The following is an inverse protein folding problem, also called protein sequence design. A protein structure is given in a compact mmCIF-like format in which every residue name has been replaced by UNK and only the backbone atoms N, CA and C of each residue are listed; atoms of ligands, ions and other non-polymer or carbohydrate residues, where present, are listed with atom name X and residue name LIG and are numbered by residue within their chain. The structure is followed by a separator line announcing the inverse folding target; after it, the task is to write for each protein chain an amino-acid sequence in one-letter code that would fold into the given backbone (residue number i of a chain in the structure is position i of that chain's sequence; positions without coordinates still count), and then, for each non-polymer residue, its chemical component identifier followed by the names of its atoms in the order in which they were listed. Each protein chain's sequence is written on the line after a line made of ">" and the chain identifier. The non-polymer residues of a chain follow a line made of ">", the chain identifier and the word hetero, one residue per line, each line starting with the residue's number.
data_IF_781793172483
#
_entry.id   IF_781793172483
#
_cell.length_a   1.000
_cell.length_b   1.000
_cell.length_c   1.000
_cell.angle_alpha   90.00
_cell.angle_beta   90.00
_cell.angle_gamma   90.00
#
_symmetry.space_group_name_H-M   'P 1'
#
loop_
_entity.id
_entity.type
_entity.pdbx_description
1 polymer ?
#
# COMPACT_ATOMS: atom_id res chain seq x y z
N UNK A 1 -19.31 83.84 0.81
CA UNK A 1 -18.86 83.69 -0.39
C UNK A 1 -20.23 82.85 -1.34
N UNK A 2 -20.79 83.50 -2.63
CA UNK A 2 -21.88 82.65 -3.45
C UNK A 2 -21.85 81.52 -3.83
N UNK A 3 -22.19 80.74 -3.85
CA UNK A 3 -22.91 79.18 -4.20
C UNK A 3 -22.23 79.32 -5.69
N UNK A 4 -21.59 78.55 -6.45
CA UNK A 4 -21.90 78.74 -8.18
C UNK A 4 -23.09 77.88 -8.45
N UNK A 5 -24.14 78.92 -9.05
CA UNK A 5 -25.43 78.46 -9.23
C UNK A 5 -25.33 77.51 -10.78
N UNK A 6 -23.93 76.67 -11.41
CA UNK A 6 -23.84 75.68 -11.67
C UNK A 6 -24.09 74.00 -11.22
N UNK A 7 -23.15 74.22 -10.41
CA UNK A 7 -22.75 73.50 -9.02
C UNK A 7 -23.92 73.59 -8.41
N UNK A 8 -24.49 74.05 -7.97
CA UNK A 8 -26.38 73.80 -7.58
C UNK A 8 -27.51 73.25 -8.31
N UNK A 9 -27.12 73.39 -9.79
CA UNK A 9 -27.72 72.76 -10.99
C UNK A 9 -27.52 71.39 -11.71
N UNK A 10 -26.08 70.58 -10.78
CA UNK A 10 -25.68 69.67 -11.41
C UNK A 10 -24.50 69.70 -12.43
N UNK A 11 -24.25 70.90 -12.72
CA UNK A 11 -23.42 71.41 -14.04
C UNK A 11 -21.55 72.14 -13.01
N UNK A 12 -20.47 71.64 -13.60
CA UNK A 12 -19.39 71.98 -13.21
C UNK A 12 -18.47 72.07 -14.31
N UNK A 13 -17.47 72.46 -14.48
CA UNK A 13 -16.78 72.69 -15.71
C UNK A 13 -15.37 71.49 -15.07
N UNK A 14 -15.04 71.26 -16.13
CA UNK A 14 -13.44 70.59 -16.28
C UNK A 14 -12.01 71.58 -16.38
N UNK A 15 -11.25 70.88 -15.99
CA UNK A 15 -10.10 71.88 -16.25
C UNK A 15 -9.56 72.54 -17.70
N UNK A 16 -10.14 72.29 -18.34
CA UNK A 16 -10.27 72.52 -19.71
C UNK A 16 -11.53 73.58 -20.12
N UNK A 17 -12.13 73.90 -18.93
CA UNK A 17 -13.48 74.86 -19.33
C UNK A 17 -14.59 74.57 -19.36
N UNK A 18 -14.69 73.07 -20.05
CA UNK A 18 -15.67 72.30 -20.46
C UNK A 18 -16.66 72.40 -19.64
N UNK A 19 -18.07 72.32 -19.78
CA UNK A 19 -19.55 72.52 -18.91
C UNK A 19 -19.45 70.58 -18.97
N UNK A 20 -20.18 69.67 -17.66
CA UNK A 20 -20.26 68.61 -17.85
C UNK A 20 -21.08 68.82 -16.72
N UNK A 21 -21.96 67.20 -16.17
CA UNK A 21 -23.26 67.04 -15.72
C UNK A 21 -22.51 65.99 -14.57
N UNK A 22 -21.16 66.23 -14.27
CA UNK A 22 -20.30 65.26 -13.00
C UNK A 22 -19.57 66.06 -12.57
N UNK A 23 -19.49 66.06 -11.43
CA UNK A 23 -17.99 66.64 -10.30
C UNK A 23 -16.83 66.29 -11.16
N UNK A 24 -15.84 66.91 -11.73
CA UNK A 24 -14.33 66.57 -12.05
C UNK A 24 -13.57 65.55 -11.17
N UNK A 25 -13.90 65.60 -9.74
CA UNK A 25 -13.31 65.10 -9.04
C UNK A 25 -14.42 63.57 -8.56
N UNK A 26 -15.45 63.26 -9.24
CA UNK A 26 -16.13 62.16 -9.31
C UNK A 26 -15.73 61.41 -10.89
N UNK A 27 -15.52 61.92 -12.06
CA UNK A 27 -15.24 61.66 -12.96
C UNK A 27 -14.08 61.00 -13.08
N UNK A 28 -12.83 61.91 -12.71
CA UNK A 28 -11.29 61.56 -12.30
C UNK A 28 -11.85 60.17 -11.59
N UNK A 29 -12.22 59.98 -10.42
CA UNK A 29 -12.20 58.60 -9.38
C UNK A 29 -12.57 57.93 -10.31
N UNK A 30 -13.78 57.70 -11.12
CA UNK A 30 -14.69 56.78 -11.91
C UNK A 30 -13.90 56.19 -13.04
N UNK A 31 -12.70 57.35 -13.29
CA UNK A 31 -11.72 56.85 -14.78
C UNK A 31 -10.65 56.05 -13.47
N UNK A 32 -10.20 56.61 -12.51
CA UNK A 32 -9.23 55.50 -12.04
C UNK A 32 -9.63 54.40 -11.60
N UNK A 33 -10.68 54.03 -10.90
CA UNK A 33 -11.16 53.18 -10.37
C UNK A 33 -10.92 52.19 -11.46
N UNK A 34 -11.49 52.73 -13.10
CA UNK A 34 -11.35 51.81 -13.75
C UNK A 34 -10.17 51.05 -14.60
N UNK A 35 -9.19 52.36 -14.19
CA UNK A 35 -7.60 51.17 -14.70
C UNK A 35 -7.34 50.38 -13.27
N UNK A 36 -8.01 50.75 -11.94
CA UNK A 36 -7.16 50.19 -11.32
C UNK A 36 -8.36 48.42 -11.55
N UNK A 37 -9.38 48.66 -11.52
CA UNK A 37 -9.89 47.38 -11.85
C UNK A 37 -9.85 46.54 -13.33
N UNK A 38 -8.91 47.46 -14.45
CA UNK A 38 -8.15 46.53 -15.22
C UNK A 38 -7.21 45.75 -14.87
N UNK A 39 -6.45 46.54 -14.07
CA UNK A 39 -4.93 46.01 -13.59
C UNK A 39 -5.69 44.81 -12.65
N UNK A 40 -6.61 44.94 -11.80
CA UNK A 40 -6.68 44.04 -10.93
C UNK A 40 -7.84 42.84 -11.96
N UNK A 41 -7.99 43.09 -13.22
CA UNK A 41 -8.50 42.02 -14.18
C UNK A 41 -7.59 41.19 -14.14
N UNK A 42 -6.19 41.56 -14.86
CA UNK A 42 -5.22 41.03 -15.57
C UNK A 42 -4.31 40.55 -14.25
N UNK A 43 -4.29 40.68 -13.13
CA UNK A 43 -3.88 40.21 -12.15
C UNK A 43 -4.58 39.10 -11.53
N UNK A 44 -6.10 39.02 -11.96
CA UNK A 44 -6.61 37.70 -11.85
C UNK A 44 -6.65 36.43 -12.93
N UNK A 45 -6.61 37.10 -14.46
CA UNK A 45 -5.73 36.52 -15.36
C UNK A 45 -4.94 35.58 -15.51
N UNK A 46 -3.47 36.31 -14.55
CA UNK A 46 -2.51 35.47 -14.16
C UNK A 46 -3.10 34.38 -12.68
N UNK A 47 -3.86 34.80 -11.55
CA UNK A 47 -3.86 34.06 -10.40
C UNK A 47 -4.65 32.91 -11.54
N UNK A 48 -5.71 33.06 -12.13
CA UNK A 48 -6.59 31.77 -13.00
C UNK A 48 -5.53 31.08 -13.94
N UNK A 49 -4.42 31.35 -13.88
CA UNK A 49 -2.80 30.40 -14.76
C UNK A 49 -2.51 29.62 -13.68
N UNK A 50 -1.74 30.43 -12.81
CA UNK A 50 -1.46 29.58 -11.57
C UNK A 50 -2.13 28.35 -11.38
N UNK A 51 -3.31 28.92 -10.93
CA UNK A 51 -4.46 28.00 -10.22
C UNK A 51 -4.83 26.69 -11.47
N UNK A 52 -4.75 27.12 -12.41
CA UNK A 52 -4.41 25.76 -13.58
C UNK A 52 -3.74 24.75 -13.66
N UNK A 53 -2.19 25.53 -13.25
CA UNK A 53 -1.28 24.92 -13.27
C UNK A 53 -0.90 23.82 -11.79
N UNK A 54 -1.63 24.39 -10.74
CA UNK A 54 -1.37 23.54 -9.57
C UNK A 54 -2.59 22.75 -9.85
N UNK A 55 -3.95 22.55 -10.71
CA UNK A 55 -4.61 21.53 -10.73
C UNK A 55 -4.14 21.09 -11.94
N UNK A 56 -3.33 21.26 -12.72
CA UNK A 56 -2.78 20.13 -13.65
C UNK A 56 -1.47 19.49 -12.93
N UNK A 57 -0.59 20.18 -12.14
CA UNK A 57 0.40 19.51 -11.46
C UNK A 57 -0.37 18.03 -9.94
N UNK A 58 -1.58 18.50 -9.64
CA UNK A 58 -2.16 18.00 -8.57
C UNK A 58 -2.77 16.58 -9.32
N UNK A 59 -3.09 16.73 -10.55
CA UNK A 59 -4.13 15.62 -11.15
C UNK A 59 -2.78 14.76 -11.90
N UNK A 60 -1.62 14.75 -12.56
CA UNK A 60 -0.36 14.74 -12.24
C UNK A 60 0.27 13.79 -11.23
N UNK A 61 0.51 13.97 -9.54
CA UNK A 61 0.67 13.72 -8.87
C UNK A 61 0.03 12.54 -8.63
N UNK A 62 -1.37 12.51 -8.51
CA UNK A 62 -1.99 11.45 -8.43
C UNK A 62 -2.31 10.67 -9.24
N UNK A 63 -1.77 10.73 -10.73
CA UNK A 63 -1.21 9.23 -11.73
C UNK A 63 -0.53 8.63 -10.79
N UNK A 64 0.51 9.21 -11.00
CA UNK A 64 1.69 8.80 -10.06
C UNK A 64 1.64 8.10 -8.75
N UNK A 65 0.90 8.30 -7.79
CA UNK A 65 0.52 7.67 -6.80
C UNK A 65 -0.49 6.50 -6.94
N UNK A 66 -1.07 6.64 -7.85
CA UNK A 66 -1.90 5.33 -7.77
C UNK A 66 -0.95 4.47 -8.90
N UNK A 67 -0.25 4.68 -9.65
CA UNK A 67 1.05 4.03 -10.04
C UNK A 67 1.68 3.47 -9.97
N UNK A 68 2.48 4.25 -8.39
CA UNK A 68 2.91 3.22 -7.47
C UNK A 68 2.84 2.54 -6.89
N UNK A 69 1.05 2.70 -6.19
CA UNK A 69 0.35 1.69 -5.22
C UNK A 69 -0.18 0.85 -6.03
N UNK A 70 -0.46 0.54 -7.65
CA UNK A 70 -0.55 -0.45 -8.11
C UNK A 70 0.69 -1.26 -8.26
N UNK A 71 2.31 -0.81 -8.47
CA UNK A 71 3.20 -1.59 -8.48
C UNK A 71 3.31 -2.35 -6.97
N UNK A 72 3.00 -1.36 -6.13
CA UNK A 72 3.80 -2.16 -4.74
C UNK A 72 2.29 -3.16 -4.43
N UNK A 73 0.96 -3.01 -5.02
CA UNK A 73 0.14 -3.98 -4.44
C UNK A 73 0.77 -5.49 -5.22
N UNK A 74 0.86 -5.19 -6.80
CA UNK A 74 1.98 -6.38 -8.04
C UNK A 74 2.45 -7.19 -7.00
N UNK A 75 3.74 -6.22 -6.72
CA UNK A 75 4.90 -6.56 -5.95
C UNK A 75 4.66 -7.75 -4.76
N UNK A 76 3.80 -6.93 -3.93
CA UNK A 76 2.82 -7.72 -2.57
C UNK A 76 2.11 -8.98 -2.63
N UNK A 77 1.30 -9.29 -3.88
CA UNK A 77 0.80 -10.45 -4.60
C UNK A 77 1.82 -11.29 -5.07
N UNK A 78 2.75 -10.90 -5.89
CA UNK A 78 3.77 -11.89 -6.23
C UNK A 78 4.24 -12.45 -4.92
N UNK A 79 4.71 -11.66 -4.34
CA UNK A 79 5.61 -12.10 -3.17
C UNK A 79 4.77 -13.07 -1.76
N UNK A 80 3.40 -12.68 -1.99
CA UNK A 80 2.47 -13.92 -1.40
C UNK A 80 2.51 -14.76 -2.19
N UNK A 81 2.28 -15.12 -3.33
CA UNK A 81 1.91 -16.50 -4.31
C UNK A 81 3.59 -17.04 -4.19
N UNK A 82 4.51 -16.37 -3.92
CA UNK A 82 5.92 -17.50 -4.01
C UNK A 82 6.02 -17.47 -2.59
N UNK A 83 5.87 -16.76 -1.54
CA UNK A 83 5.55 -17.57 -0.59
C UNK A 83 5.16 -18.83 -0.08
N UNK A 84 3.61 -18.64 -0.55
CA UNK A 84 2.62 -20.03 -0.60
C UNK A 84 3.04 -21.11 -1.15
N UNK A 85 3.67 -20.80 -2.87
CA UNK A 85 4.65 -21.62 -3.15
C UNK A 85 5.84 -22.70 -2.19
N UNK A 86 6.70 -21.83 -1.77
CA UNK A 86 7.34 -22.18 -0.57
C UNK A 86 6.95 -23.22 0.50
N UNK A 87 6.09 -22.73 0.96
CA UNK A 87 5.61 -22.85 1.93
C UNK A 87 4.75 -24.67 1.15
N UNK A 88 4.41 -25.11 0.53
CA UNK A 88 3.81 -25.92 -0.45
C UNK A 88 5.25 -26.80 -0.30
N UNK A 89 6.14 -26.18 -0.95
CA UNK A 89 7.28 -26.89 -0.82
C UNK A 89 8.01 -27.52 0.41
N UNK A 90 8.16 -26.33 1.45
CA UNK A 90 8.18 -27.21 2.51
C UNK A 90 7.56 -28.10 3.21
N UNK A 91 6.35 -28.42 2.96
CA UNK A 91 5.79 -28.82 3.34
C UNK A 91 5.67 -30.39 2.26
N UNK A 92 6.47 -30.40 1.34
CA UNK A 92 6.79 -31.44 0.88
C UNK A 92 8.18 -31.92 1.06
N UNK A 93 8.70 -31.03 1.34
CA UNK A 93 10.18 -31.42 2.24
C UNK A 93 10.15 -32.50 3.43
N UNK A 94 9.30 -31.40 4.23
CA UNK A 94 8.88 -32.45 5.77
C UNK A 94 8.27 -33.36 5.94
N UNK A 95 7.69 -33.44 4.40
CA UNK A 95 6.72 -35.14 4.16
C UNK A 95 7.66 -36.43 4.03
N UNK A 96 9.09 -35.87 2.70
CA UNK A 96 9.41 -36.31 2.04
C UNK A 96 10.74 -36.88 3.90
N UNK A 97 11.24 -35.71 4.23
CA UNK A 97 11.93 -36.18 5.56
C UNK A 97 10.89 -37.31 6.50
N UNK A 98 10.08 -37.18 6.44
CA UNK A 98 9.08 -37.77 7.88
C UNK A 98 8.88 -39.21 6.89
N UNK A 99 9.06 -39.50 5.94
CA UNK A 99 8.97 -40.32 5.05
C UNK A 99 10.84 -40.97 4.71
N UNK A 100 11.46 -40.85 4.62
CA UNK A 100 12.85 -40.98 4.98
C UNK A 100 12.86 -41.38 6.60
N UNK A 101 12.67 -40.19 7.73
CA UNK A 101 12.25 -40.82 8.94
C UNK A 101 11.68 -41.87 9.16
N UNK A 102 10.65 -42.42 8.95
CA UNK A 102 9.65 -43.39 8.93
C UNK A 102 10.42 -44.75 8.12
N UNK A 103 10.89 -44.25 7.27
CA UNK A 103 11.52 -45.95 6.60
C UNK A 103 12.72 -46.22 7.25
N UNK A 104 14.03 -44.97 7.59
CA UNK A 104 15.22 -45.75 8.53
C UNK A 104 14.36 -46.24 10.03
N UNK A 105 13.27 -45.38 10.67
CA UNK A 105 12.57 -46.28 11.82
C UNK A 105 12.19 -47.93 10.94
N UNK A 106 12.01 -47.71 9.89
CA UNK A 106 11.16 -48.74 9.55
C UNK A 106 12.80 -50.29 9.37
N UNK A 107 13.45 -49.56 8.94
CA UNK A 107 14.89 -50.21 8.80
C UNK A 107 15.60 -50.52 10.17
N UNK A 108 15.27 -49.47 11.22
CA UNK A 108 15.96 -49.96 12.59
C UNK A 108 14.90 -50.91 13.19
N UNK A 109 13.51 -50.51 12.94
CA UNK A 109 12.69 -51.94 13.38
C UNK A 109 12.97 -53.43 12.86
N UNK A 110 13.20 -53.15 11.20
CA UNK A 110 13.93 -54.47 10.81
C UNK A 110 14.79 -55.25 10.93
N UNK A 111 15.84 -54.20 11.69
CA UNK A 111 17.07 -54.41 12.67
C UNK A 111 16.88 -54.95 13.57
N UNK A 112 16.01 -54.12 14.46
CA UNK A 112 15.69 -54.65 15.54
C UNK A 112 14.48 -56.20 15.98
N UNK A 113 14.38 -55.81 14.30
CA UNK A 113 13.43 -57.39 14.28
C UNK A 113 14.48 -58.46 14.04
N UNK A 114 15.14 -58.14 13.64
CA UNK A 114 15.93 -59.00 12.90
C UNK A 114 16.94 -59.66 13.93
N UNK A 115 17.36 -58.44 14.74
CA UNK A 115 18.09 -58.87 16.27
C UNK A 115 17.33 -59.09 17.44
N UNK A 116 15.54 -59.35 17.17
CA UNK A 116 14.76 -59.72 17.78
C UNK A 116 14.32 -61.11 17.00
N UNK A 117 14.44 -61.63 15.63
CA UNK A 117 14.17 -62.93 15.53
C UNK A 117 15.37 -63.89 15.67
N UNK A 118 16.74 -63.01 15.75
CA UNK A 118 17.72 -63.78 16.86
C UNK A 118 17.37 -63.81 17.86
N UNK A 119 16.55 -62.76 18.44
CA UNK A 119 16.82 -62.66 20.05
C UNK A 119 15.28 -63.69 20.08
N UNK A 120 14.29 -63.50 19.51
CA UNK A 120 12.91 -64.81 19.13
C UNK A 120 13.73 -65.90 18.54
N UNK A 121 14.61 -66.23 18.21
CA UNK A 121 15.44 -67.80 17.94
C UNK A 121 15.77 -68.03 19.76
N UNK A 122 16.47 -67.31 20.08
CA UNK A 122 16.73 -67.34 21.80
C UNK A 122 15.31 -67.12 22.65
N UNK A 123 14.20 -66.31 22.48
CA UNK A 123 13.02 -66.33 23.01
C UNK A 123 11.91 -67.00 22.22
N UNK A 124 11.47 -67.85 20.99
CA UNK A 124 11.07 -68.48 20.79
C UNK A 124 11.08 -70.07 21.35
N UNK A 125 12.39 -70.25 21.44
CA UNK A 125 12.79 -70.99 22.62
C UNK A 125 12.31 -71.12 23.74
N UNK A 126 11.72 -69.70 24.42
CA UNK A 126 11.32 -69.40 25.65
C UNK A 126 9.97 -69.74 25.44
N UNK A 127 9.32 -69.19 24.64
CA UNK A 127 7.60 -68.27 25.04
C UNK A 127 6.82 -68.12 23.97
N UNK A 128 5.73 -68.49 22.74
CA UNK A 128 4.67 -68.95 22.78
C UNK A 128 3.83 -68.47 23.79
N UNK A 129 3.52 -67.04 24.24
CA UNK A 129 2.68 -66.66 25.18
C UNK A 129 2.16 -64.91 25.03
N UNK A 130 0.74 -65.00 23.87
CA UNK A 130 -0.66 -64.42 24.11
C UNK A 130 -0.49 -62.97 23.49
N UNK A 131 -1.42 -62.54 23.76
CA UNK A 131 -2.21 -61.15 22.67
C UNK A 131 -3.71 -60.29 22.88
N UNK A 132 -4.42 -59.38 22.77
CA UNK A 132 -4.15 -58.37 21.49
C UNK A 132 -5.41 -57.25 21.58
N UNK A 133 -5.25 -56.29 20.69
CA UNK A 133 -6.43 -55.53 20.30
C UNK A 133 -7.01 -53.95 20.72
N UNK A 134 -7.00 -53.03 19.67
CA UNK A 134 -7.89 -52.07 19.27
C UNK A 134 -8.78 -50.66 19.57
N UNK A 135 -9.23 -49.80 19.54
CA UNK A 135 -10.10 -48.90 19.85
C UNK A 135 -10.92 -47.75 18.90
N UNK A 136 -10.54 -46.27 18.88
CA UNK A 136 -12.53 -45.23 18.83
C UNK A 136 -11.56 -44.22 17.81
N UNK A 137 -12.47 -42.70 17.50
CA UNK A 137 -12.72 -41.91 16.67
C UNK A 137 -14.21 -41.11 16.87
N UNK A 138 -14.12 -39.65 16.10
CA UNK A 138 -15.40 -38.40 16.11
C UNK A 138 -15.20 -37.37 15.64
N UNK A 139 -16.55 -36.30 14.72
CA UNK A 139 -16.21 -35.15 14.34
C UNK A 139 -17.15 -33.96 13.93
N UNK A 140 -17.71 -32.60 14.13
CA UNK A 140 -18.55 -31.94 13.55
C UNK A 140 -18.34 -30.26 13.12
N UNK A 141 -19.68 -29.78 12.79
CA UNK A 141 -19.84 -27.89 12.32
C UNK A 141 -19.10 -26.42 11.61
N UNK A 142 -19.15 -25.79 10.87
CA UNK A 142 -20.09 -24.07 11.19
C UNK A 142 -20.01 -22.84 9.72
N UNK A 143 -20.56 -22.14 9.67
CA UNK A 143 -21.51 -20.72 9.81
C UNK A 143 -21.59 -19.48 8.89
N UNK A 144 -22.57 -17.94 8.62
CA UNK A 144 -22.43 -17.16 7.33
C UNK A 144 -23.12 -15.55 7.70
N UNK A 145 -23.14 -14.20 7.20
CA UNK A 145 -24.08 -13.07 7.09
C UNK A 145 -23.45 -11.79 6.09
N UNK A 146 -23.48 -10.70 5.66
CA UNK A 146 -24.92 -9.80 5.67
C UNK A 146 -24.85 -8.11 4.68
N UNK A 147 -26.33 -7.28 4.26
CA UNK A 147 -25.83 -6.36 3.08
C UNK A 147 -26.87 -4.51 3.45
N UNK A 148 -26.55 -3.53 2.92
CA UNK A 148 -27.64 -2.13 2.07
C UNK A 148 -26.96 -0.77 2.45
N UNK A 149 -27.92 0.64 1.89
CA UNK A 149 -27.96 1.45 1.11
C UNK A 149 -27.79 3.30 0.70
N UNK A 150 -28.11 4.15 0.50
CA UNK A 150 -29.56 4.82 -0.45
C UNK A 150 -29.22 6.73 -1.03
N UNK A 151 -30.24 7.70 -1.43
CA UNK A 151 -29.80 9.07 -1.88
C UNK A 151 -31.35 9.90 -2.05
N UNK A 152 -30.68 11.22 -2.69
CA UNK A 152 -32.20 12.80 -2.91
C UNK A 152 -31.57 13.77 -3.70
N UNK A 153 -32.56 15.14 -3.66
CA UNK A 153 -32.16 15.99 -5.17
C UNK A 153 -33.26 17.90 -4.54
N UNK A 154 -32.93 18.94 -4.67
CA UNK A 154 -33.75 19.81 -5.97
C UNK A 154 -34.15 21.55 -5.64
N UNK A 155 -34.30 22.42 -7.09
CA UNK A 155 -34.59 24.12 -6.50
C UNK A 155 -34.73 24.57 -8.15
N UNK A 156 -35.17 26.51 -7.88
CA UNK A 156 -35.76 27.50 -8.46
C UNK A 156 -35.70 28.94 -8.54
N UNK A 157 -36.40 30.03 -9.59
CA UNK A 157 -36.33 31.29 -9.68
C UNK A 157 -37.61 33.05 -9.18
N UNK A 158 -37.42 34.35 -9.33
CA UNK A 158 -38.10 35.70 -9.50
C UNK A 158 -38.16 36.64 -9.99
N UNK A 159 -39.45 37.64 -10.24
CA UNK A 159 -38.93 38.77 -11.06
C UNK A 159 -39.11 40.26 -10.07
N UNK A 160 -38.54 41.84 -10.45
CA UNK A 160 -38.87 43.62 -10.64
C UNK A 160 -38.52 44.12 -11.40
N UNK A 161 -38.76 45.77 -11.20
CA UNK A 161 -38.05 46.79 -11.78
C UNK A 161 -37.64 48.20 -11.56
N UNK A 162 -36.60 48.79 -12.19
CA UNK A 162 -35.97 50.49 -11.54
C UNK A 162 -36.07 51.80 -12.72
N UNK A 163 -35.19 52.36 -12.16
CA UNK A 163 -35.12 54.19 -13.25
C UNK A 163 -33.71 54.43 -13.02
N UNK A 164 -33.00 54.51 -14.34
CA UNK A 164 -32.02 56.51 -15.00
C UNK A 164 -32.87 55.95 -16.33
N UNK A 165 -32.36 56.60 -17.56
CA UNK A 165 -32.54 54.98 -18.31
C UNK A 165 -32.72 54.05 -17.63
N UNK A 166 -33.84 52.78 -17.19
CA UNK A 166 -33.61 51.87 -15.97
C UNK A 166 -32.21 51.60 -15.94
N UNK A 167 -31.68 50.95 -17.21
CA UNK A 167 -30.70 50.03 -17.52
C UNK A 167 -29.49 51.17 -17.17
N UNK A 168 -28.96 51.91 -17.25
CA UNK A 168 -27.77 52.38 -16.66
C UNK A 168 -27.62 53.04 -15.12
N UNK A 169 -29.04 52.79 -14.55
CA UNK A 169 -28.98 53.35 -12.98
C UNK A 169 -28.73 52.14 -12.25
N UNK A 170 -29.68 50.60 -12.98
CA UNK A 170 -29.39 49.56 -12.77
C UNK A 170 -27.75 48.88 -13.53
N UNK A 171 -27.23 49.43 -14.29
CA UNK A 171 -25.71 48.34 -14.77
C UNK A 171 -25.04 49.70 -14.15
N UNK A 172 -25.07 50.80 -13.46
CA UNK A 172 -24.08 50.83 -12.23
C UNK A 172 -24.09 50.87 -11.02
N UNK A 173 -25.45 50.87 -10.60
CA UNK A 173 -25.91 50.26 -9.44
C UNK A 173 -25.47 48.75 -9.02
N UNK A 174 -26.02 48.23 -9.91
CA UNK A 174 -25.73 46.75 -10.38
C UNK A 174 -24.00 46.61 -10.54
N UNK A 175 -23.28 47.05 -11.25
CA UNK A 175 -21.69 46.88 -10.90
C UNK A 175 -21.78 47.33 -9.83
N UNK A 176 -21.93 48.34 -8.95
CA UNK A 176 -21.26 48.46 -7.62
C UNK A 176 -21.86 47.19 -6.71
N UNK A 177 -23.21 46.84 -6.83
CA UNK A 177 -23.68 45.49 -5.77
C UNK A 177 -22.54 44.06 -6.60
N UNK A 178 -22.53 44.15 -7.74
CA UNK A 178 -21.81 43.11 -8.48
C UNK A 178 -20.43 43.26 -8.20
N UNK A 179 -19.73 44.35 -8.05
CA UNK A 179 -18.48 44.76 -7.64
C UNK A 179 -17.97 44.71 -5.65
N UNK A 180 -19.08 44.31 -5.31
CA UNK A 180 -19.26 44.54 -3.69
C UNK A 180 -19.26 42.76 -3.69
N UNK A 181 -20.15 42.03 -4.65
CA UNK A 181 -20.50 40.66 -4.65
C UNK A 181 -19.38 40.10 -4.61
N UNK A 182 -18.69 40.93 -5.83
CA UNK A 182 -17.18 40.03 -6.48
C UNK A 182 -16.37 40.72 -5.36
N UNK A 183 -16.13 41.09 -4.82
CA UNK A 183 -15.29 41.69 -3.62
C UNK A 183 -15.39 40.41 -2.33
N UNK A 184 -16.58 40.39 -2.06
CA UNK A 184 -17.42 39.13 -1.71
C UNK A 184 -16.93 38.11 -1.04
N UNK A 185 -17.24 37.58 -3.20
CA UNK A 185 -16.67 36.21 -3.65
C UNK A 185 -15.08 36.07 -3.79
N UNK A 186 -14.16 37.18 -4.15
CA UNK A 186 -12.98 36.98 -4.09
C UNK A 186 -12.74 36.81 -2.60
N UNK A 187 -13.07 37.57 -1.28
CA UNK A 187 -13.29 37.30 -0.01
C UNK A 187 -12.84 35.61 0.33
N UNK A 188 -14.03 35.19 -0.39
CA UNK A 188 -14.51 33.51 0.13
C UNK A 188 -13.29 32.95 -1.08
N UNK A 189 -13.32 33.37 -2.24
CA UNK A 189 -12.39 32.72 -2.92
C UNK A 189 -10.69 32.86 -2.03
N UNK A 190 -10.28 33.41 -1.82
CA UNK A 190 -9.22 33.29 -1.16
C UNK A 190 -9.15 32.74 0.11
N UNK A 191 -10.41 32.69 0.52
CA UNK A 191 -10.19 31.78 2.22
C UNK A 191 -10.09 30.17 1.59
N UNK A 192 -10.92 29.61 0.28
CA UNK A 192 -10.90 28.53 -0.40
C UNK A 192 -9.52 27.86 -0.39
N UNK A 193 -8.84 29.25 -1.42
CA UNK A 193 -7.51 29.31 -1.90
C UNK A 193 -6.05 29.16 -0.71
N UNK A 194 -6.76 29.93 0.49
CA UNK A 194 -5.60 29.87 1.86
C UNK A 194 -5.90 28.08 2.42
N UNK A 195 -7.23 27.67 2.42
CA UNK A 195 -7.42 25.95 2.77
C UNK A 195 -6.61 25.06 1.76
N UNK A 196 -6.94 25.59 0.56
CA UNK A 196 -6.05 24.74 -0.08
C UNK A 196 -4.63 24.28 -0.51
N UNK A 197 -4.08 25.83 -0.42
CA UNK A 197 -2.69 25.33 -0.07
C UNK A 197 -2.04 24.82 1.28
N UNK A 198 -3.01 24.79 2.55
CA UNK A 198 -3.04 24.20 3.75
C UNK A 198 -3.22 23.18 3.78
N UNK A 199 -4.38 22.21 2.56
CA UNK A 199 -4.36 20.79 2.51
C UNK A 199 -3.72 20.32 1.49
N UNK A 200 -2.93 21.08 0.47
CA UNK A 200 -1.69 20.49 -0.35
C UNK A 200 -0.51 20.73 0.37
N UNK A 201 -0.09 21.29 1.35
CA UNK A 201 0.86 21.14 2.54
C UNK A 201 1.06 20.44 3.06
N UNK A 202 -0.31 19.43 3.85
CA UNK A 202 -1.02 18.36 4.68
C UNK A 202 -0.22 17.38 3.87
N UNK A 203 -0.67 16.81 2.73
CA UNK A 203 -0.92 16.15 1.60
C UNK A 203 0.44 15.72 1.64
N UNK A 204 1.55 17.02 1.33
CA UNK A 204 2.97 16.80 0.83
C UNK A 204 3.90 15.78 2.10
N UNK A 205 3.05 16.24 3.48
CA UNK A 205 3.84 16.04 4.48
C UNK A 205 3.52 13.94 4.88
N UNK A 206 2.14 13.92 4.21
CA UNK A 206 1.49 12.90 4.41
C UNK A 206 2.63 11.63 3.21
N UNK A 207 2.93 12.24 2.33
CA UNK A 207 3.25 12.04 0.83
C UNK A 207 5.01 11.32 1.26
N UNK A 208 5.51 12.20 1.95
CA UNK A 208 6.82 11.76 2.16
C UNK A 208 6.84 11.23 3.57
N UNK A 209 5.65 10.92 4.27
CA UNK A 209 5.50 9.65 5.02
C UNK A 209 5.34 8.85 4.82
N UNK A 210 4.66 8.58 4.09
CA UNK A 210 4.32 7.00 3.59
C UNK A 210 5.57 6.38 2.25
N UNK A 211 6.19 7.89 1.89
CA UNK A 211 7.45 7.48 0.79
C UNK A 211 8.43 6.76 2.01
N UNK A 212 8.66 7.43 2.68
CA UNK A 212 9.82 6.94 3.69
C UNK A 212 9.49 5.48 4.45
N UNK A 213 8.10 5.18 4.92
CA UNK A 213 7.91 4.19 5.12
C UNK A 213 7.82 3.26 4.15
N UNK A 214 7.48 3.13 2.93
CA UNK A 214 7.64 2.39 2.00
C UNK A 214 9.20 2.03 1.33
N UNK A 215 9.96 2.87 1.44
CA UNK A 215 11.29 2.74 1.62
C UNK A 215 11.97 2.08 2.98
N UNK A 216 11.54 2.08 4.21
CA UNK A 216 11.81 1.22 5.15
C UNK A 216 11.39 -0.07 5.07
N UNK A 217 10.08 0.25 4.46
CA UNK A 217 9.90 -1.57 4.44
C UNK A 217 10.74 -2.09 3.42
N UNK A 218 10.75 -1.60 2.09
CA UNK A 218 11.78 -2.14 0.83
C UNK A 218 13.33 -2.69 1.80
N UNK A 219 13.92 -2.18 2.13
CA UNK A 219 14.89 -1.90 3.00
C UNK A 219 15.07 -3.00 3.71
N UNK A 220 13.71 -2.92 4.40
CA UNK A 220 13.44 -4.43 5.49
C UNK A 220 13.59 -6.03 4.71
N UNK A 221 12.81 -5.60 3.89
CA UNK A 221 12.21 -6.64 3.22
C UNK A 221 13.88 -7.40 2.63
N UNK A 222 14.81 -6.22 2.03
CA UNK A 222 16.00 -6.42 1.20
C UNK A 222 16.87 -7.12 1.94
N UNK A 223 16.66 -6.91 3.62
CA UNK A 223 17.66 -7.53 4.26
C UNK A 223 17.73 -8.92 4.86
N UNK A 224 16.10 -8.75 4.81
CA UNK A 224 15.39 -10.12 5.52
C UNK A 224 15.59 -11.29 4.60
N UNK A 225 15.81 -10.86 3.12
CA UNK A 225 15.72 -11.78 1.95
C UNK A 225 17.53 -12.16 2.15
N UNK A 226 18.02 -10.91 2.01
CA UNK A 226 19.99 -11.42 2.25
C UNK A 226 20.19 -12.58 3.24
N UNK A 227 19.10 -12.06 4.38
CA UNK A 227 19.57 -13.40 5.89
C UNK A 227 18.75 -15.00 5.43
N UNK A 228 17.69 -14.67 4.70
CA UNK A 228 17.62 -16.42 4.87
C UNK A 228 17.87 -16.78 3.53
N UNK A 229 18.60 -16.19 2.52
CA UNK A 229 19.77 -16.80 1.64
C UNK A 229 20.98 -17.31 2.11
N UNK A 230 21.59 -16.72 2.94
CA UNK A 230 22.44 -16.72 3.69
C UNK A 230 22.30 -18.42 4.71
N UNK A 231 21.15 -18.04 5.63
CA UNK A 231 20.62 -19.27 6.05
C UNK A 231 20.23 -20.81 5.20
N UNK A 232 19.81 -20.07 4.31
CA UNK A 232 19.72 -21.51 3.02
C UNK A 232 20.88 -22.12 2.43
N UNK A 233 22.15 -20.99 2.48
CA UNK A 233 23.38 -21.75 1.55
C UNK A 233 23.94 -22.52 2.90
N UNK A 234 23.68 -21.96 4.10
CA UNK A 234 24.64 -22.45 5.39
C UNK A 234 23.71 -23.85 5.83
N UNK A 235 22.64 -23.86 5.64
CA UNK A 235 21.45 -25.22 5.99
C UNK A 235 21.97 -26.74 4.60
N UNK A 236 22.81 -26.04 3.50
CA UNK A 236 22.92 -26.79 2.55
C UNK A 236 24.34 -27.32 2.47
N UNK A 237 25.14 -26.44 2.93
CA UNK A 237 26.32 -26.91 3.35
C UNK A 237 26.76 -28.26 4.44
N UNK A 238 25.36 -27.86 5.59
CA UNK A 238 25.33 -28.66 7.05
C UNK A 238 24.71 -29.66 6.20
N UNK A 239 23.64 -30.17 5.38
CA UNK A 239 22.98 -30.62 4.42
C UNK A 239 24.39 -32.01 3.84
N UNK A 240 25.07 -31.65 3.10
CA UNK A 240 26.31 -31.67 2.87
C UNK A 240 27.22 -32.41 3.53
N UNK A 241 27.77 -31.52 4.36
CA UNK A 241 28.35 -32.26 5.52
C UNK A 241 27.72 -33.34 5.79
N UNK A 242 26.50 -33.96 6.54
CA UNK A 242 26.00 -34.64 7.10
C UNK A 242 25.39 -35.89 6.05
N UNK A 243 25.33 -36.04 4.72
CA UNK A 243 25.51 -36.53 3.68
C UNK A 243 26.53 -37.34 3.82
N UNK A 244 28.16 -36.35 3.60
CA UNK A 244 29.41 -37.27 3.24
C UNK A 244 29.63 -38.02 4.54
N UNK A 245 29.17 -37.48 5.68
CA UNK A 245 29.15 -38.38 6.68
C UNK A 245 28.51 -39.67 7.03
N UNK A 246 27.53 -40.06 7.03
CA UNK A 246 26.45 -40.33 6.28
C UNK A 246 27.09 -41.88 5.68
N UNK A 247 27.68 -41.18 4.35
CA UNK A 247 28.16 -42.15 3.04
C UNK A 247 29.73 -43.20 4.13
N UNK A 248 30.28 -41.96 4.71
CA UNK A 248 31.56 -42.81 5.50
C UNK A 248 31.38 -43.52 6.04
N UNK A 249 30.30 -43.53 7.42
CA UNK A 249 29.64 -44.44 8.48
C UNK A 249 28.98 -45.96 7.61
N UNK A 250 28.56 -45.38 6.15
CA UNK A 250 27.82 -46.64 5.44
C UNK A 250 29.09 -47.65 5.21
N UNK A 251 30.44 -47.06 4.44
CA UNK A 251 31.70 -47.50 4.20
C UNK A 251 32.27 -48.62 5.25
N UNK A 252 32.24 -47.89 6.42
CA UNK A 252 32.93 -47.85 7.89
C UNK A 252 32.08 -49.58 7.82
N UNK A 253 30.95 -49.45 8.30
CA UNK A 253 29.83 -50.45 8.29
C UNK A 253 29.71 -51.77 7.61
N UNK A 254 30.03 -51.47 6.11
CA UNK A 254 29.65 -52.05 5.28
C UNK A 254 31.09 -53.39 5.18
N UNK A 255 32.22 -52.44 5.79
CA UNK A 255 33.22 -53.20 5.57
C UNK A 255 33.74 -54.07 7.33
N UNK A 256 32.65 -53.53 8.32
CA UNK A 256 32.65 -54.05 9.45
C UNK A 256 32.11 -55.56 9.35
N UNK A 257 31.06 -55.15 9.07
CA UNK A 257 30.33 -56.69 8.32
C UNK A 257 31.26 -57.70 7.59
N UNK A 258 31.48 -57.27 6.56
CA UNK A 258 32.21 -58.08 6.56
C UNK A 258 33.56 -59.11 6.88
N UNK A 259 33.92 -58.30 8.05
CA UNK A 259 34.91 -58.61 9.01
C UNK A 259 34.14 -59.93 9.37
N UNK A 260 33.23 -59.46 10.41
CA UNK A 260 32.05 -60.56 10.93
C UNK A 260 31.68 -61.69 10.24
N UNK A 261 31.48 -61.37 9.22
CA UNK A 261 31.04 -62.31 8.11
C UNK A 261 32.26 -63.55 8.15
N UNK A 262 33.66 -62.91 7.77
CA UNK A 262 34.69 -63.83 7.50
C UNK A 262 35.30 -64.36 9.25
N UNK A 263 34.68 -64.02 10.39
CA UNK A 263 34.87 -64.35 11.27
C UNK A 263 34.02 -65.68 11.94
N UNK A 264 32.78 -65.52 11.68
CA UNK A 264 31.15 -66.17 11.46
C UNK A 264 32.37 -67.06 10.85
N UNK A 265 32.62 -67.38 9.52
CA UNK A 265 33.06 -68.67 8.44
C UNK A 265 34.17 -69.20 9.17
N UNK A 266 34.99 -68.38 9.81
CA UNK A 266 36.37 -68.94 10.49
C UNK A 266 35.77 -69.75 11.75
N UNK A 267 34.93 -69.66 12.71
CA UNK A 267 34.25 -69.92 13.45
C UNK A 267 33.46 -71.15 13.45
N UNK A 268 32.79 -71.18 12.27
CA UNK A 268 32.07 -72.05 11.72
C UNK A 268 33.04 -73.57 11.53
N UNK A 269 34.12 -73.29 10.43
CA UNK A 269 35.16 -74.19 10.37
C UNK A 269 35.75 -74.55 11.53
N UNK A 270 36.24 -73.86 12.13
CA UNK A 270 36.70 -74.63 13.80
C UNK A 270 36.01 -75.38 14.61
N UNK A 271 34.21 -75.18 14.62
CA UNK A 271 33.17 -75.75 15.27
C UNK A 271 33.28 -77.22 14.41
N UNK A 272 33.09 -76.86 13.31
CA UNK A 272 33.28 -77.95 12.13
C UNK A 272 34.62 -79.41 11.94
N UNK A 273 35.70 -78.73 12.92
CA UNK A 273 36.62 -79.90 12.56
C UNK A 273 36.43 -80.31 13.70
N UNK A 274 35.52 -80.47 14.87
CA UNK A 274 35.85 -81.48 16.51
C UNK A 274 34.95 -82.51 16.43
#
# INVERSE_FOLDING_TARGET
>A
MAKDPLAEAGFYFDDLNKLRVLEPDVSQKTSELKEECKDFVDKIGQFGKIARGVIELVDELAKEVDTEKMEAIGARNLLKSVAKQREAQQQQLQGLVAENKMQLERYRVEYEALSKVESEQNEFIDQFILQKNSLPSKGPVTMAKDPLAEAGFYFDDLNKLRVLEPDVSQKTSELKEECKDFVDKIGQFQKIVGGLIELVDELEKEVETEKMKAIGARNLLKSVAKQREAQQQQLQALIAEKKMQLERYRVEYEALSKVESEQNEFIDQFILQK
#
